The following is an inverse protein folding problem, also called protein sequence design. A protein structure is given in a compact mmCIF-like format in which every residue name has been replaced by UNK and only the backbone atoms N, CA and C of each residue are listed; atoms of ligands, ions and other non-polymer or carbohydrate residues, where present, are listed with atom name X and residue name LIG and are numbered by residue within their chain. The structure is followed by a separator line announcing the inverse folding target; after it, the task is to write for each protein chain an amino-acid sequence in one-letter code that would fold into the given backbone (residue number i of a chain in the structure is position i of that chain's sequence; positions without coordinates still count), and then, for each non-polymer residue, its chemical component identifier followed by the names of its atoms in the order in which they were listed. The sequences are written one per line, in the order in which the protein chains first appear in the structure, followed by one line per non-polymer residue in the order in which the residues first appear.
data_IF_110061709211
#
_entry.id   IF_110061709211
#
_cell.length_a   1.000
_cell.length_b   1.000
_cell.length_c   1.000
_cell.angle_alpha   90.00
_cell.angle_beta   90.00
_cell.angle_gamma   90.00
#
_symmetry.space_group_name_H-M   'P 1'
#
loop_
_entity.id
_entity.type
_entity.pdbx_description
1 polymer ?
#
# COMPACT_ATOMS: atom_id res chain seq x y z
N UNK A 1 -6.54 18.16 -65.68
CA UNK A 1 -7.84 19.44 -65.09
C UNK A 1 -8.98 18.70 -64.44
N UNK A 2 -8.70 19.20 -62.74
CA UNK A 2 -9.08 20.27 -62.42
C UNK A 2 -8.16 19.94 -60.73
N UNK A 3 -7.81 21.37 -60.52
CA UNK A 3 -7.39 21.39 -59.11
C UNK A 3 -8.59 22.17 -58.01
N UNK A 4 -8.39 22.05 -56.91
CA UNK A 4 -8.81 22.92 -55.46
C UNK A 4 -9.59 22.45 -54.69
N UNK A 5 -9.54 22.35 -53.24
CA UNK A 5 -8.32 22.51 -52.06
C UNK A 5 -9.21 22.03 -50.91
N UNK A 6 -8.66 21.67 -49.78
CA UNK A 6 -9.09 22.71 -48.27
C UNK A 6 -9.88 21.78 -47.55
N UNK A 7 -9.47 21.60 -46.41
CA UNK A 7 -10.60 21.35 -45.26
C UNK A 7 -9.98 20.34 -43.92
N UNK A 8 -8.95 21.09 -43.33
CA UNK A 8 -8.20 20.73 -41.71
C UNK A 8 -9.61 20.84 -41.01
N UNK A 9 -9.55 19.45 -40.19
CA UNK A 9 -10.38 19.68 -38.98
C UNK A 9 -9.43 18.71 -37.51
N UNK A 10 -8.20 19.47 -37.02
CA UNK A 10 -7.81 19.04 -35.85
C UNK A 10 -8.95 19.39 -34.74
N UNK A 11 -9.77 18.89 -34.21
CA UNK A 11 -10.55 18.53 -33.38
C UNK A 11 -10.96 17.20 -32.62
N UNK A 12 -10.29 16.90 -31.77
CA UNK A 12 -10.32 15.63 -31.10
C UNK A 12 -9.44 15.66 -29.85
N UNK A 13 -8.94 16.81 -29.57
CA UNK A 13 -7.67 16.43 -27.85
C UNK A 13 -8.45 16.88 -26.88
N UNK A 14 -9.77 17.70 -27.23
CA UNK A 14 -9.90 18.32 -25.69
C UNK A 14 -10.83 17.97 -24.70
N UNK A 15 -11.18 16.98 -25.34
CA UNK A 15 -12.49 15.94 -23.71
C UNK A 15 -12.03 15.37 -23.07
N UNK A 16 -10.49 14.95 -22.99
CA UNK A 16 -9.63 14.12 -22.00
C UNK A 16 -8.95 14.77 -20.94
N UNK A 17 -8.96 16.29 -20.99
CA UNK A 17 -8.77 16.63 -19.86
C UNK A 17 -9.49 17.49 -18.77
N UNK A 18 -10.83 17.03 -19.15
CA UNK A 18 -12.46 17.72 -18.24
C UNK A 18 -12.43 16.70 -16.80
N UNK A 19 -11.88 15.21 -17.17
CA UNK A 19 -12.26 14.35 -16.19
C UNK A 19 -11.04 14.30 -15.15
N UNK A 20 -10.44 14.81 -14.75
CA UNK A 20 -9.90 14.66 -14.31
C UNK A 20 -9.57 15.92 -13.02
N UNK A 21 -10.64 16.71 -13.10
CA UNK A 21 -10.78 18.05 -11.85
C UNK A 21 -11.77 18.27 -11.16
N UNK A 22 -12.51 16.58 -11.16
CA UNK A 22 -14.06 16.83 -10.44
C UNK A 22 -13.07 15.69 -9.10
N UNK A 23 -13.41 16.02 -8.08
CA UNK A 23 -13.93 15.30 -6.57
C UNK A 23 -15.19 14.32 -6.58
N UNK A 24 -14.34 13.59 -5.51
CA UNK A 24 -15.17 12.60 -5.67
C UNK A 24 -16.74 13.06 -4.84
N UNK A 25 -17.67 13.06 -5.43
CA UNK A 25 -18.98 13.53 -5.21
C UNK A 25 -19.72 12.13 -4.35
N UNK A 26 -20.59 12.23 -3.20
CA UNK A 26 -21.19 11.47 -2.64
C UNK A 26 -22.38 11.71 -3.29
N UNK A 27 -23.34 10.75 -3.72
CA UNK A 27 -24.62 10.56 -4.51
C UNK A 27 -25.65 11.72 -4.45
N UNK A 28 -26.50 12.30 -5.40
CA UNK A 28 -26.89 13.53 -5.36
C UNK A 28 -25.92 15.18 -4.79
N UNK A 29 -25.00 14.96 -4.93
CA UNK A 29 -24.11 16.11 -4.93
C UNK A 29 -23.56 16.58 -6.27
N UNK A 30 -24.02 18.14 -6.58
CA UNK A 30 -23.19 18.63 -8.30
C UNK A 30 -21.76 18.22 -7.51
N UNK A 31 -20.71 18.05 -8.32
CA UNK A 31 -18.93 18.59 -8.17
C UNK A 31 -18.95 20.13 -7.65
N UNK A 32 -18.18 19.70 -6.96
CA UNK A 32 -18.14 21.71 -6.45
C UNK A 32 -17.02 22.11 -7.73
N UNK A 33 -16.57 22.70 -7.83
CA UNK A 33 -15.27 23.19 -8.52
C UNK A 33 -13.82 22.99 -7.83
N UNK A 34 -12.94 22.77 -8.39
CA UNK A 34 -12.02 22.53 -7.44
C UNK A 34 -11.24 23.84 -6.90
N UNK A 35 -10.88 24.37 -5.60
CA UNK A 35 -10.83 25.23 -4.95
C UNK A 35 -9.32 25.82 -6.06
N UNK A 36 -9.31 27.13 -6.24
CA UNK A 36 -8.10 27.70 -6.57
C UNK A 36 -6.71 27.43 -6.00
N UNK A 37 -5.84 26.79 -6.17
CA UNK A 37 -4.41 26.56 -5.96
C UNK A 37 -4.25 27.82 -5.10
N UNK A 38 -4.08 27.90 -3.98
CA UNK A 38 -3.16 28.94 -2.64
C UNK A 38 -2.55 29.64 -3.35
N UNK A 39 -1.93 29.54 -4.50
CA UNK A 39 -0.61 30.60 -5.11
C UNK A 39 0.47 29.87 -4.40
N UNK A 40 0.59 29.83 -3.52
CA UNK A 40 1.97 29.27 -2.38
C UNK A 40 2.81 28.77 -2.71
N UNK A 41 4.00 28.59 -2.63
CA UNK A 41 4.92 27.63 -2.96
C UNK A 41 4.83 26.51 -2.49
N UNK A 42 4.53 25.56 -2.46
CA UNK A 42 4.44 23.97 -1.62
C UNK A 42 6.15 24.01 -1.14
N UNK A 43 6.19 24.28 0.30
CA UNK A 43 7.49 24.25 0.45
C UNK A 43 8.50 22.76 0.52
N UNK A 44 8.05 21.76 0.32
CA UNK A 44 8.40 20.18 0.27
C UNK A 44 8.44 20.21 -1.42
N UNK A 45 9.79 18.82 -1.32
CA UNK A 45 9.96 18.00 -2.57
C UNK A 45 9.23 16.52 -1.96
N UNK A 46 8.69 15.88 -2.80
CA UNK A 46 8.30 14.95 -2.37
C UNK A 46 9.41 14.14 -3.55
N UNK A 47 10.19 12.79 -3.44
CA UNK A 47 10.44 11.98 -4.04
C UNK A 47 10.18 10.37 -3.95
N UNK A 48 10.08 10.39 -4.46
CA UNK A 48 10.18 8.70 -5.06
C UNK A 48 11.31 7.83 -4.78
N UNK A 49 11.50 7.26 -3.32
CA UNK A 49 12.61 6.28 -3.22
C UNK A 49 12.81 5.27 -2.50
N UNK A 50 11.53 3.69 -3.14
CA UNK A 50 11.07 2.85 -2.87
C UNK A 50 11.89 2.11 -3.02
N UNK A 51 12.85 1.98 -4.31
CA UNK A 51 13.61 1.12 -5.25
C UNK A 51 14.84 1.17 -4.31
N UNK A 52 15.58 2.51 -4.03
CA UNK A 52 16.81 3.02 -3.62
C UNK A 52 16.52 2.56 -1.91
N UNK A 53 15.73 2.46 -0.98
CA UNK A 53 15.39 1.82 0.04
C UNK A 53 15.19 0.27 -0.07
N UNK A 54 15.04 -0.31 -0.94
CA UNK A 54 15.08 -1.61 -1.36
C UNK A 54 13.51 -2.46 -1.23
N UNK A 55 12.58 -1.10 -0.74
CA UNK A 55 10.99 -1.35 -0.40
C UNK A 55 10.13 -1.93 -1.75
N UNK A 56 10.26 -2.30 -2.31
CA UNK A 56 10.18 -2.86 -4.21
C UNK A 56 9.15 -3.60 -4.50
N UNK A 57 8.61 -4.70 -3.27
CA UNK A 57 7.68 -5.86 -3.65
C UNK A 57 6.60 -5.03 -3.36
N UNK A 58 5.25 -5.49 -4.06
CA UNK A 58 4.04 -5.03 -4.22
C UNK A 58 3.42 -5.66 -2.73
N UNK A 59 2.03 -4.30 -1.90
CA UNK A 59 1.28 -4.58 -1.16
C UNK A 59 -0.20 -5.20 -2.05
N UNK A 60 -0.40 -6.40 -2.32
CA UNK A 60 -1.60 -6.93 -3.01
C UNK A 60 -3.00 -6.78 -2.39
N UNK A 61 -3.70 -6.42 -2.86
CA UNK A 61 -5.31 -6.86 -2.27
C UNK A 61 -6.28 -6.02 -4.01
N UNK A 62 -6.66 -7.08 -3.51
CA UNK A 62 -8.03 -7.21 -4.97
C UNK A 62 -7.97 -6.79 -6.46
N UNK A 63 -8.47 -6.68 -7.18
CA UNK A 63 -8.07 -6.92 -9.08
C UNK A 63 -7.20 -5.69 -9.65
N UNK A 64 -6.73 -5.82 -10.38
CA UNK A 64 -6.02 -4.65 -11.14
C UNK A 64 -7.36 -4.17 -11.67
N UNK A 65 -8.35 -4.74 -11.70
CA UNK A 65 -9.53 -4.06 -13.37
C UNK A 65 -10.83 -4.04 -12.57
N UNK A 66 -10.59 -4.78 -11.70
CA UNK A 66 -12.46 -4.53 -11.39
C UNK A 66 -12.63 -5.28 -9.72
N UNK A 67 -13.01 -4.14 -9.11
CA UNK A 67 -13.53 -4.60 -7.64
C UNK A 67 -15.19 -5.18 -7.47
N UNK A 68 -14.84 -6.32 -7.06
CA UNK A 68 -16.73 -7.21 -6.82
C UNK A 68 -17.10 -6.83 -5.94
N UNK A 69 -16.29 -6.73 -4.48
CA UNK A 69 -16.87 -7.17 -2.89
C UNK A 69 -16.16 -6.06 -2.04
N UNK A 70 -16.21 -5.05 -1.16
CA UNK A 70 -15.81 -4.43 -0.43
C UNK A 70 -14.44 -4.64 0.47
N UNK A 71 -14.60 -5.74 0.47
CA UNK A 71 -13.19 -6.52 0.83
C UNK A 71 -12.24 -6.95 0.41
N UNK A 72 -12.29 -5.98 -0.90
CA UNK A 72 -11.03 -6.66 -1.69
C UNK A 72 -10.73 -4.84 -1.93
N UNK A 73 -11.28 -3.57 -1.46
CA UNK A 73 -10.12 -2.39 -1.32
C UNK A 73 -9.87 -2.12 0.23
N UNK A 74 -10.45 -2.66 1.12
CA UNK A 74 -10.39 -2.75 2.31
C UNK A 74 -9.25 -2.61 2.72
N UNK A 75 -8.30 -3.02 2.86
CA UNK A 75 -7.24 -4.22 2.89
C UNK A 75 -6.03 -3.39 3.15
N UNK A 76 -4.79 -3.64 3.69
CA UNK A 76 -3.40 -3.55 4.12
C UNK A 76 -3.22 -3.38 5.90
N UNK A 77 -2.29 -2.47 6.20
CA UNK A 77 -1.65 -2.15 7.95
C UNK A 77 -0.32 -1.71 7.41
N UNK A 78 0.33 -1.23 8.40
CA UNK A 78 1.66 -0.55 8.81
C UNK A 78 1.38 -0.71 10.12
N UNK A 79 2.85 -1.40 10.47
CA UNK A 79 3.23 -1.88 11.55
C UNK A 79 4.97 -0.84 11.80
N UNK A 80 5.08 -0.30 12.96
CA UNK A 80 6.31 0.24 12.48
C UNK A 80 7.30 -0.16 13.94
N UNK A 81 8.03 -0.81 14.09
CA UNK A 81 8.85 -1.87 16.04
C UNK A 81 10.20 -2.13 15.54
N UNK A 82 10.87 -2.62 16.45
CA UNK A 82 11.91 -3.17 16.85
C UNK A 82 11.95 -4.50 17.15
N UNK A 83 11.70 -5.16 15.72
CA UNK A 83 11.31 -6.46 16.34
C UNK A 83 13.12 -7.65 16.83
N UNK A 84 13.84 -6.90 16.44
CA UNK A 84 15.32 -7.75 16.40
C UNK A 84 15.89 -7.04 17.99
N UNK A 85 15.59 -5.88 18.86
CA UNK A 85 15.86 -5.37 19.72
C UNK A 85 17.08 -4.36 19.25
N UNK A 86 17.57 -4.25 18.17
CA UNK A 86 18.48 -3.82 17.93
C UNK A 86 18.61 -2.54 17.56
N UNK A 87 18.16 -1.67 18.21
CA UNK A 87 17.59 -0.49 18.37
C UNK A 87 17.07 0.13 17.43
N UNK A 88 16.63 -0.35 15.85
CA UNK A 88 16.51 0.57 15.39
C UNK A 88 15.23 -0.12 14.34
N UNK A 89 14.11 0.93 14.23
CA UNK A 89 12.65 0.61 13.36
C UNK A 89 13.18 0.42 12.13
N UNK A 90 11.97 -1.26 12.35
CA UNK A 90 11.68 -2.23 11.09
C UNK A 90 10.14 -1.79 10.55
N UNK A 91 10.18 -2.27 9.51
CA UNK A 91 8.80 -1.83 8.96
C UNK A 91 8.19 -3.30 8.56
N UNK A 92 6.73 -3.49 9.15
CA UNK A 92 5.77 -4.32 8.87
C UNK A 92 4.48 -4.21 8.24
N UNK A 93 4.77 -4.67 7.44
CA UNK A 93 3.41 -4.19 5.99
C UNK A 93 2.27 -5.45 5.47
N UNK A 94 0.63 -5.18 6.06
CA UNK A 94 -0.04 -6.10 5.86
C UNK A 94 -0.44 -6.33 4.36
N UNK A 95 -0.63 -7.93 4.10
CA UNK A 95 -0.57 -7.36 2.86
C UNK A 95 -2.46 -8.24 2.49
N UNK A 96 -3.39 -7.87 1.76
CA UNK A 96 -4.35 -8.63 0.91
C UNK A 96 -3.75 -9.62 0.36
N UNK A 97 -4.78 -10.42 -0.46
CA UNK A 97 -4.93 -11.27 -1.95
C UNK A 97 -5.95 -10.58 -2.61
N UNK A 98 -6.08 -11.59 -4.00
CA UNK A 98 -6.72 -11.55 -5.31
C UNK A 98 -8.15 -11.92 -4.63
N UNK A 99 -9.27 -12.15 -5.49
CA UNK A 99 -10.44 -12.74 -5.71
C UNK A 99 -10.23 -13.93 -6.63
N UNK A 100 -10.14 -15.15 -6.20
CA UNK A 100 -9.93 -16.18 -6.84
C UNK A 100 -8.90 -16.66 -7.29
N UNK A 101 -7.44 -16.13 -6.40
CA UNK A 101 -6.39 -16.03 -7.11
C UNK A 101 -5.67 -16.47 -5.49
N UNK A 102 -4.44 -17.33 -5.62
CA UNK A 102 -3.58 -16.71 -4.13
C UNK A 102 -2.02 -17.00 -4.99
N UNK A 103 -1.78 -15.41 -5.72
CA UNK A 103 -0.52 -15.62 -5.77
C UNK A 103 0.48 -15.79 -4.64
N UNK A 104 1.51 -15.88 -5.10
CA UNK A 104 2.46 -16.40 -3.76
C UNK A 104 3.39 -15.34 -3.21
N UNK A 105 3.55 -14.25 -3.99
CA UNK A 105 3.81 -12.81 -3.53
C UNK A 105 3.03 -11.86 -2.86
N UNK A 106 1.60 -12.22 -2.48
CA UNK A 106 0.30 -11.98 -1.73
C UNK A 106 0.69 -12.20 -0.33
N UNK A 107 1.93 -11.89 0.35
CA UNK A 107 1.65 -12.44 2.15
C UNK A 107 2.20 -11.01 2.38
N UNK A 108 1.78 -10.54 3.51
CA UNK A 108 2.67 -9.77 4.79
C UNK A 108 4.25 -9.49 4.21
N UNK A 109 4.74 -8.53 4.84
CA UNK A 109 6.34 -8.69 5.02
C UNK A 109 6.84 -7.67 5.98
N UNK A 110 7.62 -8.20 6.67
CA UNK A 110 8.70 -7.47 7.41
C UNK A 110 10.07 -7.24 6.67
N UNK A 111 10.51 -6.06 6.83
CA UNK A 111 11.48 -5.35 6.52
C UNK A 111 12.42 -4.93 7.55
N UNK A 112 13.60 -5.58 7.39
CA UNK A 112 14.49 -4.92 8.60
C UNK A 112 15.42 -3.98 7.91
N UNK A 113 15.38 -2.69 8.74
CA UNK A 113 16.57 -1.67 8.81
C UNK A 113 17.74 -1.60 8.41
N UNK A 114 18.68 -1.41 7.26
CA UNK A 114 19.48 -1.93 7.57
C UNK A 114 20.98 -0.57 8.05
N UNK A 115 20.27 0.54 8.42
CA UNK A 115 20.61 1.84 8.86
C UNK A 115 21.23 2.40 8.24
N UNK A 116 21.09 2.55 7.10
CA UNK A 116 21.78 3.23 6.13
C UNK A 116 21.16 3.57 5.13
N UNK A 117 19.43 3.58 5.03
CA UNK A 117 18.32 4.24 4.76
C UNK A 117 17.92 3.09 3.97
N UNK A 118 18.75 1.41 3.98
CA UNK A 118 18.30 1.06 3.24
C UNK A 118 17.26 -0.15 3.93
N UNK A 119 16.59 -1.24 3.12
CA UNK A 119 15.81 -2.25 4.18
C UNK A 119 16.00 -3.68 2.95
N UNK A 120 16.21 -4.96 3.97
CA UNK A 120 15.63 -5.45 3.89
C UNK A 120 14.74 -6.96 4.45
N UNK A 121 14.10 -7.33 3.23
CA UNK A 121 12.95 -8.42 3.59
C UNK A 121 13.55 -9.61 4.18
N UNK A 122 12.90 -9.31 5.44
CA UNK A 122 13.32 -10.85 6.48
C UNK A 122 11.86 -11.74 6.47
N UNK A 123 11.26 -11.23 5.67
CA UNK A 123 9.36 -12.25 6.18
C UNK A 123 9.64 -13.31 6.27
N UNK A 124 10.11 -14.37 4.98
CA UNK A 124 10.31 -15.60 5.41
C UNK A 124 11.52 -16.03 6.50
N UNK A 125 12.37 -15.45 6.74
CA UNK A 125 13.36 -15.66 8.13
C UNK A 125 12.32 -15.65 9.36
N UNK A 126 11.39 -14.90 9.11
CA UNK A 126 11.15 -14.11 10.28
C UNK A 126 9.79 -15.33 10.56
N UNK A 127 9.36 -15.92 9.87
CA UNK A 127 8.02 -16.70 9.57
C UNK A 127 6.89 -16.65 9.52
N UNK A 128 6.85 -14.77 9.25
CA UNK A 128 5.60 -13.86 8.64
C UNK A 128 5.08 -14.09 7.60
N UNK A 129 5.26 -15.11 6.41
CA UNK A 129 4.54 -15.76 5.37
C UNK A 129 3.25 -16.07 5.85
N UNK A 130 1.87 -15.08 5.24
CA UNK A 130 0.53 -15.51 5.72
C UNK A 130 0.18 -14.33 4.12
N UNK A 131 -1.02 -15.15 3.72
CA UNK A 131 -1.88 -15.04 2.63
C UNK A 131 -3.15 -14.55 3.19
N UNK A 132 -4.38 -14.02 2.11
CA UNK A 132 -5.64 -13.49 2.95
C UNK A 132 -5.70 -12.70 3.12
N UNK A 133 -6.73 -11.62 3.51
CA UNK A 133 -7.45 -10.73 2.93
C UNK A 133 -6.74 -9.74 4.35
N UNK A 134 -5.59 -9.54 4.71
CA UNK A 134 -5.04 -9.05 5.56
C UNK A 134 -5.67 -7.38 5.56
N UNK A 135 -6.03 -6.50 7.12
CA UNK A 135 -6.99 -5.84 6.88
C UNK A 135 -6.61 -4.44 7.96
N UNK A 136 -5.61 -4.66 8.89
CA UNK A 136 -4.71 -4.25 9.88
C UNK A 136 -3.86 -4.41 10.81
N UNK A 137 -2.98 -4.44 11.65
CA UNK A 137 -1.94 -4.65 12.36
C UNK A 137 -1.66 -3.78 13.69
N UNK A 138 -1.54 -4.34 14.90
CA UNK A 138 -1.22 -3.88 16.15
C UNK A 138 0.31 -4.46 16.38
N UNK A 139 0.88 -3.73 17.35
CA UNK A 139 1.99 -3.95 18.16
C UNK A 139 1.83 -4.29 19.50
N UNK A 140 2.14 -5.27 19.83
CA UNK A 140 2.68 -5.07 21.34
C UNK A 140 2.90 -6.42 22.10
N UNK A 141 3.58 -6.57 23.27
CA UNK A 141 4.24 -7.47 24.17
C UNK A 141 2.89 -8.41 25.15
N UNK A 142 1.93 -9.26 24.73
CA UNK A 142 0.77 -9.74 25.29
C UNK A 142 1.16 -10.92 25.74
N UNK A 143 2.15 -11.07 26.31
CA UNK A 143 2.51 -12.27 27.49
C UNK A 143 3.82 -11.41 28.27
N UNK A 144 4.10 -10.60 28.39
CA UNK A 144 4.76 -9.88 28.94
C UNK A 144 6.48 -10.53 28.57
N UNK A 145 6.98 -10.73 28.16
CA UNK A 145 8.26 -11.34 27.62
C UNK A 145 9.05 -10.24 27.31
N UNK A 146 8.60 -9.16 27.11
CA UNK A 146 8.93 -7.97 26.55
C UNK A 146 9.82 -7.75 25.20
N UNK A 147 9.16 -8.97 24.13
CA UNK A 147 9.39 -9.29 22.92
C UNK A 147 8.14 -8.49 22.43
N UNK A 148 8.28 -7.17 21.27
CA UNK A 148 6.69 -6.59 20.69
C UNK A 148 6.30 -7.66 19.45
N UNK A 149 5.22 -8.26 20.01
CA UNK A 149 4.18 -9.19 19.07
C UNK A 149 3.14 -8.53 18.09
N UNK A 150 3.15 -9.19 17.71
CA UNK A 150 2.01 -8.62 16.03
C UNK A 150 0.57 -8.77 16.24
N UNK A 151 -0.73 -8.30 16.23
CA UNK A 151 -2.03 -8.52 15.85
C UNK A 151 -2.57 -8.37 14.76
N UNK A 152 -2.40 -9.15 13.79
CA UNK A 152 -3.07 -8.78 12.79
C UNK A 152 -4.66 -9.06 12.21
N UNK A 153 -5.62 -8.13 11.83
CA UNK A 153 -6.75 -9.04 11.23
C UNK A 153 -6.97 -9.20 9.72
N UNK A 154 -8.06 -10.22 9.51
CA UNK A 154 -7.81 -10.77 8.94
C UNK A 154 -9.68 -10.48 8.28
N UNK A 155 -9.83 -10.40 7.14
CA UNK A 155 -11.27 -11.28 6.37
C UNK A 155 -11.13 -12.93 6.82
N UNK A 156 -11.59 -13.16 7.93
CA UNK A 156 -11.74 -14.93 8.35
C UNK A 156 -10.97 -14.67 9.82
N UNK A 157 -9.98 -15.56 9.98
CA UNK A 157 -9.16 -15.49 11.15
C UNK A 157 -7.94 -14.81 11.26
N UNK A 158 -8.12 -14.10 12.28
CA UNK A 158 -6.96 -13.33 12.63
C UNK A 158 -5.86 -14.49 13.25
N UNK A 159 -4.83 -13.10 13.22
CA UNK A 159 -3.17 -13.62 13.64
C UNK A 159 -2.83 -13.18 14.70
N UNK A 160 -2.29 -13.81 15.78
CA UNK A 160 -1.26 -13.18 16.76
C UNK A 160 -0.33 -13.87 16.70
N UNK A 161 0.90 -13.47 16.32
CA UNK A 161 2.08 -13.86 16.04
C UNK A 161 3.02 -13.37 17.26
N UNK A 162 3.46 -14.59 17.98
CA UNK A 162 4.13 -14.39 19.35
C UNK A 162 5.73 -14.35 18.61
N UNK A 163 6.58 -13.12 19.09
CA UNK A 163 7.85 -12.65 18.76
C UNK A 163 9.03 -13.76 19.73
N UNK A 164 9.75 -14.87 19.44
CA UNK A 164 10.54 -15.49 20.18
C UNK A 164 11.43 -15.06 21.13
N UNK A 165 12.24 -13.70 20.56
CA UNK A 165 13.48 -12.68 20.90
C UNK A 165 14.17 -13.50 20.30
N UNK A 166 14.48 -13.79 19.21
CA UNK A 166 15.40 -14.43 18.43
C UNK A 166 15.63 -13.94 16.62
N UNK A 167 14.06 -12.76 16.46
CA UNK A 167 13.86 -12.29 15.62
C UNK A 167 13.04 -12.89 15.03
N UNK A 168 12.23 -13.95 14.93
CA UNK A 168 10.82 -15.29 14.75
C UNK A 168 9.75 -14.99 15.08
N UNK A 169 9.08 -15.75 14.72
CA UNK A 169 7.51 -15.47 15.30
C UNK A 169 6.90 -16.86 15.25
N UNK A 170 5.97 -17.33 16.55
CA UNK A 170 4.86 -18.37 15.89
C UNK A 170 3.49 -17.82 16.09
#
# INVERSE_FOLDING_TARGET
MKRFLAGAALASALAAAALFAQGIASRNVKPQPRGKPSGRPFPAKFTDVAREAGLTQPVIFGTDTHVRYIFETSQGGVAWLDYDKDGWIDAFLVSGTRLNEDPPEATNRLYRNNRDGTFTDVTEKAGLRRGGWGSGVTVGDYDGDGDDDLFVTYFGDNALYRNNGDGTFT
#
